data_IF_184963275378
#
_entry.id   IF_184963275378
#
_cell.length_a   1.000
_cell.length_b   1.000
_cell.length_c   1.000
_cell.angle_alpha   90.00
_cell.angle_beta   90.00
_cell.angle_gamma   90.00
#
_symmetry.space_group_name_H-M   'P 1'
#
loop_
_entity.id
_entity.type
_entity.pdbx_description
1 polymer ?
#
# COMPACT_ATOMS: atom_id res chain seq x y z
N UNK A 1 -10.83 20.77 3.94
CA UNK A 1 -10.33 21.14 5.68
C UNK A 1 -11.59 21.23 6.49
N UNK A 2 -12.11 20.31 6.86
CA UNK A 2 -13.45 20.75 7.52
C UNK A 2 -13.59 19.60 9.23
N UNK A 3 -11.83 18.69 9.52
CA UNK A 3 -11.50 18.06 10.36
C UNK A 3 -11.45 18.78 11.82
N UNK A 4 -10.90 20.30 11.45
CA UNK A 4 -10.13 20.73 12.93
C UNK A 4 -11.36 21.73 13.69
N UNK A 5 -12.18 21.99 12.71
CA UNK A 5 -14.01 22.61 13.18
C UNK A 5 -14.70 21.61 14.53
N UNK A 6 -15.10 20.66 13.95
CA UNK A 6 -16.13 19.44 14.54
C UNK A 6 -15.45 19.88 16.27
N UNK A 7 -16.30 20.25 16.93
CA UNK A 7 -16.19 20.06 18.12
C UNK A 7 -17.53 19.04 19.16
N UNK A 8 -18.14 18.37 17.88
CA UNK A 8 -18.90 17.12 18.07
C UNK A 8 -17.71 15.98 18.38
N UNK A 9 -17.36 15.74 19.43
CA UNK A 9 -16.52 14.04 19.06
C UNK A 9 -17.44 12.90 18.20
N UNK A 10 -18.88 12.96 18.36
CA UNK A 10 -19.15 11.78 17.23
C UNK A 10 -18.69 11.55 15.84
N UNK A 11 -18.79 12.76 15.44
CA UNK A 11 -18.77 12.88 14.13
C UNK A 11 -17.07 13.08 13.09
N UNK A 12 -15.83 12.87 14.08
CA UNK A 12 -14.83 13.00 14.42
C UNK A 12 -14.84 11.00 14.73
N UNK A 13 -15.29 10.69 15.18
CA UNK A 13 -15.93 9.28 15.43
C UNK A 13 -16.11 8.26 14.79
N UNK A 14 -17.21 8.62 13.73
CA UNK A 14 -17.63 7.82 12.16
C UNK A 14 -16.24 8.27 11.45
N UNK A 15 -15.75 9.20 11.07
CA UNK A 15 -14.82 9.76 10.35
C UNK A 15 -13.70 8.67 10.36
N UNK A 16 -13.42 8.40 12.00
CA UNK A 16 -12.50 7.35 12.08
C UNK A 16 -12.58 6.01 11.93
N UNK A 17 -13.92 5.84 12.56
CA UNK A 17 -14.36 4.54 12.19
C UNK A 17 -14.07 3.96 10.49
N UNK A 18 -15.08 4.99 9.87
CA UNK A 18 -14.76 4.61 8.17
C UNK A 18 -13.46 4.13 8.16
N UNK A 19 -12.63 5.19 8.15
CA UNK A 19 -11.03 5.41 8.18
C UNK A 19 -10.33 3.64 8.30
N UNK A 20 -10.51 3.11 9.81
CA UNK A 20 -10.24 1.87 10.44
C UNK A 20 -10.69 0.70 9.57
N UNK A 21 -12.34 0.92 9.24
CA UNK A 21 -13.07 -0.21 8.57
C UNK A 21 -12.21 -0.23 6.67
N UNK A 22 -11.75 0.75 6.21
CA UNK A 22 -11.05 0.69 4.65
C UNK A 22 -9.71 0.15 5.50
N UNK A 23 -8.64 0.60 6.63
CA UNK A 23 -7.56 -0.02 6.47
C UNK A 23 -8.05 -1.80 6.67
N UNK A 24 -8.87 -1.80 7.50
CA UNK A 24 -8.50 -3.71 7.67
C UNK A 24 -9.44 -4.31 6.44
N UNK A 25 -9.95 -3.82 5.88
CA UNK A 25 -10.55 -4.50 4.37
C UNK A 25 -9.68 -4.31 3.38
N UNK A 26 -8.22 -3.82 3.95
CA UNK A 26 -6.83 -3.98 3.19
C UNK A 26 -6.00 -5.14 3.38
N UNK A 27 -5.58 -4.77 4.41
CA UNK A 27 -4.72 -5.69 5.61
C UNK A 27 -5.74 -7.37 5.32
N UNK A 28 -6.87 -7.48 5.23
CA UNK A 28 -7.22 -8.88 5.11
C UNK A 28 -7.51 -9.24 3.50
N UNK A 29 -7.27 -8.34 2.59
CA UNK A 29 -7.21 -8.84 1.06
C UNK A 29 -6.09 -9.54 0.73
N UNK A 30 -4.79 -8.53 1.89
CA UNK A 30 -3.22 -9.20 1.14
C UNK A 30 -2.98 -10.31 1.01
N UNK A 31 -3.17 -11.43 1.79
CA UNK A 31 -2.67 -12.88 1.40
C UNK A 31 -4.05 -12.99 0.69
N UNK A 32 -5.09 -13.48 0.61
CA UNK A 32 -5.72 -13.59 -0.13
C UNK A 32 -5.14 -12.98 -2.00
N UNK A 33 -4.85 -12.64 -2.39
CA UNK A 33 -4.48 -12.04 -3.46
C UNK A 33 -2.85 -12.13 -4.06
N UNK A 34 -2.16 -12.20 -2.93
CA UNK A 34 -0.16 -12.80 -3.03
C UNK A 34 -0.96 -14.14 -2.81
N UNK A 35 -1.96 -14.95 -2.59
CA UNK A 35 -1.92 -16.37 -2.98
C UNK A 35 -2.28 -16.51 -4.52
N UNK A 36 -3.44 -15.71 -4.67
CA UNK A 36 -4.18 -16.07 -6.07
C UNK A 36 -2.75 -15.40 -7.36
N UNK A 37 -1.92 -15.01 -6.96
CA UNK A 37 -1.05 -13.78 -7.89
C UNK A 37 0.27 -15.28 -7.78
N UNK A 38 1.06 -15.64 -6.09
CA UNK A 38 2.03 -16.58 -6.49
C UNK A 38 2.04 -17.72 -6.07
N UNK A 39 1.05 -18.01 -5.76
CA UNK A 39 0.52 -19.34 -5.32
C UNK A 39 0.66 -19.12 -3.59
N UNK A 40 0.31 -20.33 -2.78
CA UNK A 40 -0.16 -20.69 -1.63
C UNK A 40 1.89 -21.03 -1.26
N UNK A 41 2.94 -21.55 -2.06
CA UNK A 41 3.77 -22.02 -1.46
C UNK A 41 4.99 -20.90 -1.09
N UNK A 42 4.91 -19.99 -1.45
CA UNK A 42 5.88 -18.69 -0.85
C UNK A 42 4.60 -17.72 -0.40
N UNK A 43 3.43 -17.43 -0.29
CA UNK A 43 2.21 -16.76 0.62
C UNK A 43 3.48 -16.41 2.13
N UNK A 44 3.56 -16.90 2.89
CA UNK A 44 4.14 -16.47 4.10
C UNK A 44 5.75 -15.38 3.89
N UNK A 45 6.46 -16.19 3.23
CA UNK A 45 7.65 -15.66 2.95
C UNK A 45 6.95 -14.03 2.23
N UNK A 46 6.26 -13.53 1.45
CA UNK A 46 5.96 -12.78 0.76
C UNK A 46 5.46 -12.00 1.84
N UNK A 47 4.46 -12.54 2.26
CA UNK A 47 3.66 -11.70 2.96
C UNK A 47 4.55 -10.90 4.43
N UNK A 48 5.47 -11.87 5.04
CA UNK A 48 6.51 -11.49 5.68
C UNK A 48 7.17 -10.23 5.62
N UNK A 49 7.83 -10.52 4.01
CA UNK A 49 8.28 -9.23 3.70
C UNK A 49 7.77 -7.89 3.48
N UNK A 50 6.14 -8.47 3.05
CA UNK A 50 5.50 -6.92 2.86
C UNK A 50 5.15 -6.29 4.85
N UNK A 51 5.14 -7.12 5.40
CA UNK A 51 5.38 -6.59 6.78
C UNK A 51 6.26 -6.29 7.60
N UNK A 52 7.41 -6.81 7.04
CA UNK A 52 8.55 -5.65 7.16
C UNK A 52 8.74 -4.89 6.54
N UNK A 53 8.45 -4.60 5.43
CA UNK A 53 8.45 -3.53 4.76
C UNK A 53 7.06 -2.08 5.48
N UNK A 54 6.35 -2.55 5.96
CA UNK A 54 5.28 -2.04 6.43
C UNK A 54 5.90 -1.33 8.14
N UNK A 55 6.57 -2.40 8.56
CA UNK A 55 6.88 -2.44 10.23
C UNK A 55 8.26 -1.03 9.90
N UNK A 56 9.39 -0.93 9.36
CA UNK A 56 10.38 -0.18 8.28
C UNK A 56 9.67 1.19 7.82
N UNK A 57 8.31 1.19 7.10
CA UNK A 57 7.73 2.35 6.74
C UNK A 57 7.48 3.23 7.72
N UNK A 58 6.61 2.57 8.96
CA UNK A 58 6.17 3.07 10.06
C UNK A 58 6.91 3.59 11.58
N UNK A 59 7.90 3.07 11.18
CA UNK A 59 9.63 3.79 11.91
C UNK A 59 9.94 5.47 11.17
N UNK A 60 10.15 5.11 10.06
CA UNK A 60 10.96 5.93 9.19
C UNK A 60 9.78 7.24 8.93
N UNK A 61 8.77 6.87 8.42
CA UNK A 61 7.64 8.10 8.33
C UNK A 61 7.36 8.82 9.45
N UNK A 62 7.58 8.51 10.48
CA UNK A 62 7.43 10.11 11.37
C UNK A 62 8.64 11.17 11.15
N UNK A 63 9.85 10.01 11.51
CA UNK A 63 11.61 10.47 11.35
C UNK A 63 11.04 11.47 9.81
N UNK A 64 10.91 10.80 8.72
CA UNK A 64 10.44 11.52 7.85
C UNK A 64 9.61 12.83 7.71
N UNK A 65 8.60 12.96 7.78
CA UNK A 65 7.68 13.75 8.22
C UNK A 65 8.20 15.10 9.29
N UNK A 66 8.77 14.56 10.68
CA UNK A 66 9.57 15.49 11.56
C UNK A 66 10.51 16.37 10.27
N UNK A 67 11.40 15.41 10.01
CA UNK A 67 13.11 16.36 8.98
C UNK A 67 12.08 16.85 7.76
N UNK A 68 11.56 16.72 7.29
CA UNK A 68 10.38 18.02 6.05
C UNK A 68 9.91 19.20 6.35
N UNK A 69 8.95 18.66 7.44
CA UNK A 69 8.71 19.99 8.55
C UNK A 69 9.81 20.84 8.97
N UNK A 70 10.93 20.40 9.41
CA UNK A 70 12.21 21.12 9.66
C UNK A 70 12.50 22.21 8.79
N UNK A 71 12.71 21.28 7.85
CA UNK A 71 13.50 21.79 6.28
C UNK A 71 12.03 22.62 5.25
N UNK A 72 11.24 22.51 5.39
CA UNK A 72 9.95 23.27 4.57
C UNK A 72 9.16 24.22 5.41
N UNK A 73 8.99 24.42 6.59
CA UNK A 73 8.41 25.17 8.24
C UNK A 73 6.71 24.30 7.84
N UNK A 74 6.27 23.88 6.86
CA UNK A 74 5.17 23.02 6.92
C UNK A 74 4.67 21.85 6.69
N UNK A 75 3.88 21.05 6.69
CA UNK A 75 3.42 19.51 7.06
C UNK A 75 2.27 19.72 5.71
N UNK A 76 2.14 20.51 4.90
CA UNK A 76 1.74 20.28 3.90
C UNK A 76 2.31 19.73 2.59
N UNK A 77 3.54 19.96 2.62
CA UNK A 77 4.72 19.71 1.68
C UNK A 77 5.10 17.97 1.83
N UNK A 78 4.85 17.95 3.25
CA UNK A 78 4.68 16.49 3.58
C UNK A 78 3.55 15.51 3.02
N UNK A 79 2.66 16.47 2.70
CA UNK A 79 1.81 15.22 2.37
C UNK A 79 1.52 15.30 0.51
N UNK A 80 1.74 16.48 0.12
CA UNK A 80 2.03 16.93 -1.40
C UNK A 80 3.21 15.57 -1.80
N UNK A 81 4.07 15.45 -1.25
CA UNK A 81 5.24 14.75 -1.30
C UNK A 81 4.48 12.87 -1.52
N UNK A 82 4.21 12.73 -0.15
CA UNK A 82 3.26 11.14 0.22
C UNK A 82 2.26 10.86 -1.30
N UNK A 83 1.53 12.38 -1.07
CA UNK A 83 0.53 11.82 -2.81
C UNK A 83 1.05 11.83 -3.75
N UNK A 84 2.25 12.21 -4.40
CA UNK A 84 3.04 11.66 -5.58
C UNK A 84 3.42 10.71 -5.50
N UNK A 85 3.83 9.76 -4.15
CA UNK A 85 4.75 8.28 -3.88
C UNK A 85 3.48 7.72 -4.05
N UNK A 86 2.29 7.74 -3.74
CA UNK A 86 0.71 7.07 -4.04
C UNK A 86 0.40 6.75 -5.61
N UNK A 87 1.12 7.89 -6.53
CA UNK A 87 0.63 7.68 -7.98
C UNK A 87 2.14 7.05 -8.55
N UNK A 88 2.85 6.81 -7.54
CA UNK A 88 4.06 5.85 -8.09
C UNK A 88 3.91 4.75 -8.50
N UNK A 89 3.74 4.52 -6.73
CA UNK A 89 2.98 2.93 -6.03
C UNK A 89 1.65 2.60 -6.87
N UNK A 90 0.87 3.24 -7.70
CA UNK A 90 -0.47 2.90 -8.42
C UNK A 90 0.62 2.35 -9.71
N UNK A 91 1.35 3.13 -10.45
CA UNK A 91 2.08 3.00 -11.75
C UNK A 91 2.85 1.49 -11.30
N UNK A 92 3.26 1.50 -10.65
CA UNK A 92 4.11 0.18 -10.50
C UNK A 92 3.46 -0.87 -9.95
N UNK A 93 2.42 -0.86 -9.59
CA UNK A 93 1.45 -1.97 -8.97
C UNK A 93 0.17 -2.49 -10.42
N UNK A 94 0.50 -1.39 -11.17
CA UNK A 94 -0.33 -1.85 -12.50
C UNK A 94 0.96 -2.25 -13.68
N UNK A 95 2.10 -1.99 -13.08
CA UNK A 95 2.86 -2.69 -14.12
C UNK A 95 2.97 -4.07 -13.66
N UNK A 96 3.52 -4.14 -12.53
CA UNK A 96 3.33 -5.82 -11.59
C UNK A 96 2.56 -6.76 -12.23
N UNK A 97 1.52 -6.07 -12.46
CA UNK A 97 0.02 -6.96 -12.95
C UNK A 97 0.12 -7.18 -14.35
N UNK A 98 0.56 -6.83 -15.17
CA UNK A 98 0.84 -6.70 -16.22
C UNK A 98 1.84 -7.52 -16.95
N UNK A 99 2.86 -7.55 -16.00
CA UNK A 99 4.91 -8.23 -16.30
C UNK A 99 4.17 -9.71 -15.97
N UNK A 100 3.22 -10.03 -14.82
CA UNK A 100 3.07 -11.21 -14.32
C UNK A 100 1.88 -11.61 -15.25
N UNK A 101 1.16 -11.17 -16.09
CA UNK A 101 -0.02 -11.53 -17.05
C UNK A 101 0.87 -12.10 -18.13
N UNK A 102 1.92 -11.27 -18.48
CA UNK A 102 2.69 -11.36 -19.46
C UNK A 102 3.48 -12.84 -19.32
N UNK A 103 4.30 -13.25 -18.41
CA UNK A 103 5.00 -14.17 -18.13
C UNK A 103 4.11 -15.37 -17.78
N UNK A 104 2.70 -15.35 -16.97
CA UNK A 104 1.80 -16.95 -17.75
C UNK A 104 1.44 -16.65 -18.85
N UNK A 105 1.36 -16.05 -19.86
CA UNK A 105 0.82 -16.38 -20.95
C UNK A 105 2.35 -17.05 -21.78
N UNK A 106 3.42 -16.22 -21.47
CA UNK A 106 4.63 -17.08 -21.79
C UNK A 106 5.21 -18.53 -21.84
N UNK A 107 4.65 -18.68 -20.01
CA UNK A 107 4.65 -20.28 -19.61
C UNK A 107 4.05 -20.96 -20.26
N UNK A 108 2.85 -20.77 -20.38
CA UNK A 108 1.56 -21.44 -21.06
C UNK A 108 2.01 -21.85 -22.36
N UNK A 109 2.84 -21.04 -23.13
CA UNK A 109 3.07 -20.82 -24.41
C UNK A 109 4.75 -21.82 -24.69
N UNK A 110 5.27 -21.72 -23.85
CA UNK A 110 6.38 -22.81 -23.89
C UNK A 110 6.02 -24.02 -23.20
N UNK A 111 5.04 -24.08 -22.65
CA UNK A 111 4.61 -25.59 -22.45
C UNK A 111 4.21 -26.28 -23.56
N UNK A 112 3.26 -25.46 -24.67
CA UNK A 112 2.53 -25.97 -25.46
C UNK A 112 3.70 -26.55 -26.77
N UNK A 113 5.00 -25.72 -27.11
CA UNK A 113 5.70 -26.05 -27.75
C UNK A 113 6.86 -27.37 -27.07
N UNK A 114 6.88 -27.68 -25.82
CA UNK A 114 7.68 -28.47 -25.33
C UNK A 114 6.71 -30.17 -25.27
N UNK A 115 5.53 -29.86 -25.39
CA UNK A 115 4.93 -31.30 -25.57
C UNK A 115 3.88 -31.48 -27.31
#
# INVERSE_FOLDING_TARGET
MLLPNTKEAFLFQVMLAVVYTMYGGGFAAIPAFIGDIFGTKQLGAIHGYILTAWAAAGLAGPMFAAWMKDTTGSYATSLTFFSGLFVIALAVSILIRRDINKLRKQNEANERLAG
#
